data_IF_704343352330
#
_entry.id   IF_704343352330
#
_cell.length_a   1.000
_cell.length_b   1.000
_cell.length_c   1.000
_cell.angle_alpha   90.00
_cell.angle_beta   90.00
_cell.angle_gamma   90.00
#
_symmetry.space_group_name_H-M   'P 1'
#
loop_
_entity.id
_entity.type
_entity.pdbx_description
1 polymer ?
#
# COMPACT_ATOMS: atom_id res chain seq x y z
N UNK A 1 2.78 3.31 17.26
CA UNK A 1 0.97 3.68 17.97
C UNK A 1 0.94 3.37 18.96
N UNK A 2 0.53 4.11 19.89
CA UNK A 2 -0.36 4.13 21.06
C UNK A 2 -1.14 3.06 20.77
N UNK A 3 -2.47 2.46 22.22
CA UNK A 3 -3.62 1.38 21.85
C UNK A 3 -4.35 1.83 22.34
N UNK A 4 -5.77 1.96 22.22
CA UNK A 4 -7.25 1.83 23.14
C UNK A 4 -7.09 0.30 23.89
N UNK A 5 -6.59 -0.44 22.76
CA UNK A 5 -7.23 -2.19 23.33
C UNK A 5 -8.27 -2.26 22.03
N UNK A 6 -8.70 -1.70 21.55
CA UNK A 6 -9.84 -1.79 20.70
C UNK A 6 -10.00 -2.94 19.95
N UNK A 7 -10.96 -3.57 19.63
CA UNK A 7 -10.34 -4.89 18.52
C UNK A 7 -11.09 -4.07 17.05
N UNK A 8 -9.67 -4.39 16.32
CA UNK A 8 -9.81 -4.03 14.65
C UNK A 8 -10.99 -4.02 13.85
N UNK A 9 -12.13 -5.02 14.04
CA UNK A 9 -13.58 -5.19 13.52
C UNK A 9 -14.19 -3.80 14.65
N UNK A 10 -14.34 -3.55 15.61
CA UNK A 10 -14.75 -2.19 16.64
C UNK A 10 -14.70 -1.65 15.60
N UNK A 11 -13.29 -0.85 15.73
CA UNK A 11 -12.83 0.26 15.42
C UNK A 11 -13.38 0.57 13.94
N UNK A 12 -13.16 -0.41 13.18
CA UNK A 12 -14.02 -0.30 11.44
C UNK A 12 -15.67 0.37 12.10
N UNK A 13 -16.35 -0.79 13.00
CA UNK A 13 -17.63 -0.79 13.22
C UNK A 13 -17.97 0.83 12.99
N UNK A 14 -17.17 1.59 14.25
CA UNK A 14 -17.05 2.67 15.20
C UNK A 14 -16.87 3.92 13.76
N UNK A 15 -16.13 3.54 12.75
CA UNK A 15 -15.69 4.55 12.01
C UNK A 15 -17.29 3.97 10.59
N UNK A 16 -17.56 3.46 10.61
CA UNK A 16 -18.65 3.08 9.92
C UNK A 16 -20.17 3.89 10.25
N UNK A 17 -20.44 3.73 11.41
CA UNK A 17 -21.56 4.54 12.02
C UNK A 17 -21.16 6.51 12.00
N UNK A 18 -20.13 6.57 12.47
CA UNK A 18 -19.14 7.82 12.40
C UNK A 18 -19.56 8.29 10.96
N UNK A 19 -19.25 7.84 10.01
CA UNK A 19 -19.55 8.06 8.65
C UNK A 19 -20.58 8.52 8.04
N UNK A 20 -21.57 8.00 9.24
CA UNK A 20 -23.41 8.42 8.64
C UNK A 20 -23.53 9.55 8.94
N UNK A 21 -23.07 10.06 10.38
CA UNK A 21 -22.70 10.67 11.02
C UNK A 21 -22.34 12.36 10.29
N UNK A 22 -21.48 12.28 10.04
CA UNK A 22 -20.39 13.21 8.96
C UNK A 22 -21.01 13.35 7.53
N UNK A 23 -21.96 12.74 7.15
CA UNK A 23 -22.49 12.08 5.68
C UNK A 23 -22.28 13.45 5.02
N UNK A 24 -23.17 14.76 6.18
CA UNK A 24 -23.16 16.12 5.10
C UNK A 24 -22.28 17.19 5.25
N UNK A 25 -21.73 16.66 6.38
CA UNK A 25 -20.25 17.79 6.07
C UNK A 25 -19.43 17.72 4.81
N UNK A 26 -18.97 19.19 4.67
CA UNK A 26 -17.82 18.79 3.67
C UNK A 26 -16.50 18.07 3.48
N UNK A 27 -16.56 17.49 1.86
CA UNK A 27 -15.06 16.92 2.14
C UNK A 27 -14.34 17.10 2.99
N UNK A 28 -14.04 18.28 2.82
CA UNK A 28 -12.74 19.18 3.25
C UNK A 28 -12.62 19.09 5.18
N UNK A 29 -14.27 19.35 5.80
CA UNK A 29 -14.21 19.20 7.15
C UNK A 29 -13.62 17.60 7.80
N UNK A 30 -13.99 16.60 7.16
CA UNK A 30 -13.99 15.39 7.13
C UNK A 30 -12.36 14.95 7.08
N UNK A 31 -11.64 15.59 6.24
CA UNK A 31 -10.27 15.85 6.14
C UNK A 31 -9.78 16.00 7.15
N UNK A 32 -10.45 16.99 7.47
CA UNK A 32 -9.72 17.96 9.07
C UNK A 32 -9.77 16.66 10.15
N UNK A 33 -10.77 16.00 10.39
CA UNK A 33 -11.23 15.41 11.63
C UNK A 33 -10.08 13.98 11.02
N UNK A 34 -9.64 13.52 10.07
CA UNK A 34 -9.10 12.45 9.68
C UNK A 34 -7.57 12.74 10.21
N UNK A 35 -7.23 14.16 9.78
CA UNK A 35 -5.91 14.38 10.09
C UNK A 35 -5.48 14.80 11.68
N UNK A 36 -6.89 15.29 12.23
CA UNK A 36 -6.52 14.92 14.02
C UNK A 36 -6.57 13.46 14.31
N UNK A 37 -7.29 12.83 13.99
CA UNK A 37 -7.00 11.18 14.13
C UNK A 37 -5.69 10.56 14.13
N UNK A 38 -5.13 10.99 12.70
CA UNK A 38 -3.47 10.66 12.79
C UNK A 38 -2.98 11.08 13.53
N UNK A 39 -2.94 12.83 13.78
CA UNK A 39 -2.50 13.19 15.00
C UNK A 39 -1.98 12.72 15.90
N UNK A 40 -3.01 11.68 16.51
CA UNK A 40 -3.45 11.25 17.81
C UNK A 40 -1.93 10.20 18.07
N UNK A 41 -1.76 9.41 16.72
CA UNK A 41 -0.94 8.45 17.34
C UNK A 41 -1.54 7.04 17.81
N UNK A 42 -2.76 6.95 18.06
CA UNK A 42 -3.61 5.38 17.96
C UNK A 42 -3.88 5.07 17.10
N UNK A 43 -2.92 3.83 16.79
CA UNK A 43 -3.76 3.49 15.71
C UNK A 43 -4.99 2.48 15.60
N UNK A 44 -5.69 2.72 16.85
CA UNK A 44 -7.51 2.23 16.21
C UNK A 44 -8.01 4.00 15.56
N UNK A 45 -7.98 4.81 16.37
CA UNK A 45 -8.10 6.34 15.74
C UNK A 45 -7.23 6.40 14.01
N UNK A 46 -6.45 5.56 13.86
CA UNK A 46 -5.88 5.81 12.45
C UNK A 46 -6.81 4.77 11.26
N UNK A 47 -7.32 3.82 11.58
CA UNK A 47 -8.03 3.15 11.04
C UNK A 47 -9.15 3.46 11.27
N UNK A 48 -10.19 4.41 11.77
CA UNK A 48 -11.00 5.63 12.11
C UNK A 48 -10.54 6.28 10.13
N UNK A 49 -9.85 7.01 10.79
CA UNK A 49 -9.55 7.80 9.82
C UNK A 49 -9.34 7.13 7.76
N UNK A 50 -8.91 6.17 8.08
CA UNK A 50 -8.68 5.35 6.86
C UNK A 50 -9.90 5.22 6.47
N UNK A 51 -11.02 4.86 7.34
CA UNK A 51 -12.01 3.94 6.99
C UNK A 51 -12.75 5.15 6.92
N UNK A 52 -12.80 6.41 7.01
CA UNK A 52 -13.65 7.39 6.48
C UNK A 52 -13.09 8.06 5.44
N UNK A 53 -11.89 8.28 5.48
CA UNK A 53 -11.47 8.98 4.24
C UNK A 53 -11.98 7.61 2.73
N UNK A 54 -11.81 6.38 3.10
CA UNK A 54 -12.14 5.56 2.46
C UNK A 54 -13.81 5.68 1.21
N UNK A 55 -14.52 6.46 2.44
CA UNK A 55 -16.00 6.09 2.65
C UNK A 55 -16.12 7.38 1.62
N UNK A 56 -14.94 8.48 1.28
CA UNK A 56 -14.99 9.66 0.40
C UNK A 56 -14.54 9.17 -1.22
N UNK A 57 -14.49 8.03 -1.58
CA UNK A 57 -14.09 7.82 -2.46
C UNK A 57 -14.63 8.62 -3.60
N UNK A 58 -15.69 8.30 -3.82
CA UNK A 58 -16.50 8.85 -4.74
C UNK A 58 -16.69 10.53 -4.87
N UNK A 59 -15.92 10.82 -4.00
CA UNK A 59 -15.51 12.55 -3.99
C UNK A 59 -14.13 12.99 -4.00
N UNK A 60 -13.28 12.18 -4.52
CA UNK A 60 -11.87 11.85 -4.37
C UNK A 60 -11.49 13.35 -5.68
N UNK A 61 -10.66 13.91 -5.39
CA UNK A 61 -10.22 14.84 -6.78
C UNK A 61 -8.82 15.23 -6.64
N UNK A 62 -8.21 15.17 -8.17
CA UNK A 62 -6.14 14.75 -8.02
C UNK A 62 -5.86 15.31 -6.72
N UNK A 63 -6.08 16.99 -6.34
CA UNK A 63 -5.85 17.82 -5.05
C UNK A 63 -5.40 17.01 -3.44
N UNK A 64 -6.49 15.92 -3.72
CA UNK A 64 -6.59 15.30 -2.48
C UNK A 64 -5.01 14.80 -2.57
N UNK A 65 -4.61 14.02 -3.11
CA UNK A 65 -3.29 13.66 -2.99
C UNK A 65 -2.33 14.19 -2.60
N UNK A 66 -2.17 15.52 -2.52
CA UNK A 66 -1.50 16.31 -1.40
C UNK A 66 -1.41 15.85 0.35
N UNK A 67 -2.80 15.95 0.87
CA UNK A 67 -3.53 15.27 1.84
C UNK A 67 -2.92 13.83 2.24
N UNK A 68 -3.21 12.91 0.99
CA UNK A 68 -2.57 11.60 1.51
C UNK A 68 -1.06 11.22 1.37
N UNK A 69 -0.45 12.18 0.36
CA UNK A 69 1.21 12.25 0.88
C UNK A 69 1.37 13.07 2.19
N UNK A 70 0.66 14.12 2.53
CA UNK A 70 1.05 14.31 3.54
C UNK A 70 0.88 13.13 5.08
N UNK A 71 0.21 12.16 4.63
CA UNK A 71 0.01 11.50 5.70
C UNK A 71 0.53 10.37 6.05
N UNK A 72 1.04 9.88 4.82
CA UNK A 72 1.96 8.78 4.20
C UNK A 72 3.32 9.45 4.76
N UNK A 73 3.86 10.78 4.69
CA UNK A 73 5.07 11.46 5.46
C UNK A 73 5.49 11.16 6.93
N UNK A 74 4.11 12.05 7.32
CA UNK A 74 3.92 12.28 8.26
C UNK A 74 3.53 11.50 9.60
N UNK A 75 2.91 10.42 9.22
CA UNK A 75 1.87 10.21 10.24
C UNK A 75 2.20 8.09 10.47
N UNK A 76 2.50 7.72 9.58
CA UNK A 76 3.03 6.60 9.02
C UNK A 76 4.10 6.04 9.88
N UNK A 77 3.75 4.97 11.19
CA UNK A 77 4.44 5.08 11.70
C UNK A 77 4.92 2.93 12.21
N UNK A 78 4.41 2.42 11.35
CA UNK A 78 4.64 0.99 11.53
C UNK A 78 3.32 0.35 9.73
N UNK A 79 4.14 -0.72 9.45
CA UNK A 79 3.07 -1.44 8.34
C UNK A 79 2.14 -1.83 8.57
N UNK A 80 0.85 -1.38 9.56
CA UNK A 80 -0.50 -2.04 9.52
C UNK A 80 -0.94 -0.48 9.08
N UNK A 81 -0.87 0.61 9.74
CA UNK A 81 -0.94 1.49 9.31
C UNK A 81 -0.89 2.09 7.82
N UNK A 82 0.14 1.72 7.46
CA UNK A 82 0.78 1.92 5.90
C UNK A 82 -0.05 0.90 4.92
N UNK A 83 -0.54 -0.09 5.13
CA UNK A 83 -0.91 -0.92 4.26
C UNK A 83 -2.50 -0.69 4.32
N UNK A 84 -2.87 -0.11 5.77
CA UNK A 84 -4.48 0.03 6.17
C UNK A 84 -4.84 1.56 5.06
N UNK A 85 -4.04 2.48 4.83
CA UNK A 85 -4.47 3.73 4.08
C UNK A 85 -3.40 3.53 3.21
N UNK A 86 -2.68 2.61 1.91
CA UNK A 86 -2.25 2.67 0.94
C UNK A 86 -3.14 1.59 -0.23
N UNK A 87 -3.34 0.59 0.62
CA UNK A 87 -4.30 -0.69 -0.12
C UNK A 87 -5.70 0.12 -0.95
N UNK A 88 -6.47 0.95 -0.03
CA UNK A 88 -7.53 1.01 -0.22
C UNK A 88 -7.91 2.70 -0.41
N UNK A 89 -7.47 3.79 0.50
CA UNK A 89 -7.64 5.27 -0.14
C UNK A 89 -6.91 5.34 -1.32
N UNK A 90 -5.49 5.48 -0.80
CA UNK A 90 -4.51 5.54 -1.89
C UNK A 90 -4.77 4.64 -3.14
N UNK A 91 -4.91 3.52 -3.09
CA UNK A 91 -5.05 2.68 -3.99
C UNK A 91 -6.39 2.86 -4.84
N UNK A 92 -7.26 2.74 -3.93
CA UNK A 92 -8.61 3.75 -4.95
C UNK A 92 -8.52 4.88 -5.68
N UNK A 93 -7.61 6.43 -5.03
CA UNK A 93 -7.22 7.32 -5.58
C UNK A 93 -6.61 6.78 -7.10
N UNK A 94 -5.43 6.32 -7.01
CA UNK A 94 -4.40 5.74 -8.37
C UNK A 94 -5.28 4.88 -9.43
N UNK A 95 -5.99 4.33 -8.90
CA UNK A 95 -6.87 3.69 -9.84
C UNK A 95 -8.25 5.04 -10.93
N UNK A 96 -8.66 5.66 -10.01
CA UNK A 96 -8.85 6.94 -10.76
C UNK A 96 -8.47 7.91 -10.84
N UNK A 97 -6.96 8.09 -11.12
CA UNK A 97 -6.13 9.23 -11.12
C UNK A 97 -4.84 8.25 -11.79
N UNK A 98 -4.75 7.35 -12.68
CA UNK A 98 -3.41 6.79 -13.29
C UNK A 98 -2.62 7.47 -13.14
N UNK A 99 -2.33 9.39 -13.71
CA UNK A 99 -1.38 9.98 -14.14
C UNK A 99 -0.41 9.78 -12.77
N UNK A 100 -0.98 10.34 -11.55
CA UNK A 100 -0.32 10.14 -10.17
C UNK A 100 0.66 9.02 -10.13
N UNK A 101 0.53 7.94 -10.82
CA UNK A 101 1.98 6.63 -10.68
C UNK A 101 3.22 7.41 -10.83
N UNK A 102 3.49 8.29 -11.39
CA UNK A 102 4.09 9.14 -10.80
C UNK A 102 4.72 9.45 -10.00
N UNK A 103 4.04 9.77 -8.57
CA UNK A 103 4.35 9.85 -8.12
C UNK A 103 4.66 8.81 -6.89
N UNK A 104 4.22 7.95 -7.08
CA UNK A 104 4.57 6.60 -6.30
C UNK A 104 6.13 6.10 -6.56
N UNK A 105 6.40 6.58 -7.94
CA UNK A 105 7.74 6.33 -8.40
C UNK A 105 8.87 6.98 -7.25
N UNK A 106 8.19 8.52 -7.30
CA UNK A 106 9.21 9.38 -6.17
C UNK A 106 9.47 8.75 -5.03
N UNK A 107 8.03 7.86 -4.31
CA UNK A 107 8.12 7.78 -2.86
C UNK A 107 9.01 6.54 -2.33
N UNK A 108 9.03 5.61 -3.72
CA UNK A 108 9.64 4.45 -4.13
C UNK A 108 11.30 4.89 -3.79
N UNK A 109 11.88 6.22 -4.01
CA UNK A 109 12.96 6.96 -3.94
C UNK A 109 13.12 7.69 -2.39
N UNK A 110 12.61 7.69 -1.86
CA UNK A 110 13.01 8.07 -0.65
C UNK A 110 13.38 7.57 0.82
N UNK A 111 14.01 8.29 1.40
CA UNK A 111 14.90 8.29 2.56
C UNK A 111 13.75 7.38 3.33
N UNK A 112 12.36 8.22 3.52
CA UNK A 112 11.83 7.20 4.79
C UNK A 112 10.89 6.06 3.96
N UNK A 113 10.96 4.75 5.02
CA UNK A 113 10.64 3.57 4.67
C UNK A 113 9.65 3.26 4.46
N UNK A 114 8.60 4.08 5.10
CA UNK A 114 6.93 4.35 5.23
C UNK A 114 6.63 4.95 3.76
N UNK A 115 6.94 5.95 3.38
CA UNK A 115 7.09 6.60 2.30
C UNK A 115 7.47 5.38 0.84
N UNK A 116 8.93 4.47 1.30
CA UNK A 116 9.27 3.63 0.08
C UNK A 116 8.05 2.37 0.45
N UNK A 117 7.67 2.24 1.47
CA UNK A 117 6.61 0.75 1.21
C UNK A 117 5.67 1.00 1.05
N UNK A 118 5.16 2.59 0.79
CA UNK A 118 3.68 2.98 0.30
C UNK A 118 3.64 2.95 -0.80
N UNK A 119 4.85 3.35 -1.56
CA UNK A 119 4.77 3.31 -3.00
C UNK A 119 4.45 1.46 -3.65
N UNK A 120 5.04 0.55 -2.89
CA UNK A 120 4.70 -0.68 -3.36
C UNK A 120 3.36 -1.00 -2.84
N UNK A 121 3.00 -0.68 -1.76
CA UNK A 121 1.61 -1.96 -0.92
C UNK A 121 0.49 -0.54 -1.66
N UNK A 122 0.26 0.75 -1.98
CA UNK A 122 -0.43 0.88 -2.78
C UNK A 122 -1.13 0.34 -3.76
N UNK A 123 -0.15 -0.38 -4.74
CA UNK A 123 -0.04 -0.90 -5.92
C UNK A 123 -1.13 -2.74 -5.65
N UNK A 124 -1.04 -3.07 -4.51
CA UNK A 124 -1.32 -4.36 -4.16
C UNK A 124 -2.73 -4.64 -4.78
N UNK A 125 -3.76 -4.07 -4.63
CA UNK A 125 -5.05 -4.00 -4.99
C UNK A 125 -5.18 -4.02 -6.31
N UNK A 126 -4.78 -2.81 -7.21
CA UNK A 126 -4.85 -2.68 -8.98
C UNK A 126 -3.86 -3.69 -9.43
N UNK A 127 -3.04 -3.83 -8.84
CA UNK A 127 -2.10 -5.29 -9.77
C UNK A 127 -2.89 -6.65 -9.66
N UNK A 128 -2.93 -6.86 -8.33
CA UNK A 128 -4.57 -8.16 -8.22
C UNK A 128 -5.64 -8.29 -9.39
N UNK A 129 -5.87 -6.71 -9.93
CA UNK A 129 -6.77 -6.96 -10.81
C UNK A 129 -6.15 -6.94 -12.03
N UNK A 130 -4.56 -7.01 -12.47
CA UNK A 130 -4.21 -6.89 -13.66
C UNK A 130 -3.94 -5.27 -14.04
N UNK A 131 -4.13 -4.47 -13.13
CA UNK A 131 -3.23 -2.80 -13.51
C UNK A 131 -2.00 -2.34 -13.49
N UNK A 132 -1.70 -1.69 -13.85
CA UNK A 132 -0.30 -1.25 -13.84
C UNK A 132 1.07 -1.99 -13.53
N UNK A 133 0.87 -3.08 -14.49
CA UNK A 133 2.28 -4.13 -14.19
C UNK A 133 3.66 -3.53 -14.96
N UNK A 134 3.79 -2.76 -15.71
CA UNK A 134 5.19 -1.82 -15.96
C UNK A 134 4.92 -1.25 -15.17
N UNK A 135 4.33 -0.56 -14.26
CA UNK A 135 5.07 0.24 -12.93
C UNK A 135 5.39 -0.52 -11.87
N UNK A 136 4.69 -1.67 -11.51
CA UNK A 136 4.71 -2.84 -10.72
C UNK A 136 6.45 -3.30 -10.56
N UNK A 137 6.90 -3.53 -12.11
CA UNK A 137 8.15 -3.75 -12.24
C UNK A 137 9.08 -2.82 -12.07
N UNK A 138 8.60 -1.73 -12.39
CA UNK A 138 10.10 -0.35 -12.20
C UNK A 138 9.94 -0.28 -10.38
N UNK A 139 8.89 -0.15 -10.06
CA UNK A 139 8.78 0.16 -8.63
C UNK A 139 9.66 -0.94 -8.12
N UNK A 140 9.42 -2.29 -8.15
CA UNK A 140 9.87 -3.22 -7.52
C UNK A 140 11.65 -3.29 -7.76
N UNK A 141 12.07 -2.67 -9.51
CA UNK A 141 13.68 -2.33 -9.55
C UNK A 141 14.20 -1.54 -8.61
N UNK A 142 13.68 -0.39 -8.36
CA UNK A 142 13.67 0.30 -7.37
C UNK A 142 13.93 0.12 -6.13
N UNK A 143 13.22 -0.88 -5.66
CA UNK A 143 13.18 -1.39 -4.27
C UNK A 143 14.33 -2.74 -4.30
N UNK A 144 14.76 -3.42 -5.34
CA UNK A 144 15.19 -4.39 -5.41
C UNK A 144 16.41 -4.95 -4.75
N UNK A 145 17.01 -4.00 -4.21
CA UNK A 145 18.29 -4.26 -3.39
C UNK A 145 18.11 -3.05 -2.18
N UNK A 146 16.65 -2.79 -1.62
CA UNK A 146 16.96 -2.03 -0.54
C UNK A 146 16.72 -2.89 1.01
N UNK A 147 17.82 -2.63 1.79
CA UNK A 147 18.29 -3.71 2.98
C UNK A 147 16.94 -4.05 3.83
N UNK A 148 15.99 -2.99 4.13
CA UNK A 148 14.76 -2.96 4.79
C UNK A 148 13.99 -3.77 4.86
N UNK A 149 13.54 -4.79 5.43
CA UNK A 149 13.03 -5.73 5.57
C UNK A 149 11.54 -5.45 5.54
N UNK A 150 10.78 -4.62 5.79
CA UNK A 150 9.69 -4.13 5.77
C UNK A 150 9.09 -3.38 4.36
N UNK A 151 10.32 -3.17 3.41
CA UNK A 151 10.43 -2.43 2.30
C UNK A 151 10.18 -3.58 1.93
N UNK A 152 10.88 -4.49 1.46
CA UNK A 152 11.25 -5.98 1.53
C UNK A 152 9.77 -6.90 0.98
N UNK A 153 9.43 -6.87 2.02
CA UNK A 153 8.22 -7.78 2.45
C UNK A 153 6.94 -6.79 1.58
N UNK A 154 6.80 -5.82 1.39
CA UNK A 154 6.06 -4.41 1.21
C UNK A 154 6.32 -5.21 -0.64
N UNK A 155 7.32 -5.00 -1.29
CA UNK A 155 7.19 -4.88 -3.10
C UNK A 155 7.18 -6.59 -3.33
N UNK A 156 7.28 -7.16 -2.73
CA UNK A 156 7.22 -8.91 -2.64
C UNK A 156 5.78 -9.13 -2.57
N UNK A 157 5.37 -8.57 -1.61
CA UNK A 157 3.66 -8.88 -1.52
C UNK A 157 2.95 -7.57 -3.06
N UNK A 158 3.75 -6.90 -3.41
CA UNK A 158 3.03 -6.24 -4.58
C UNK A 158 3.03 -7.09 -5.67
N UNK A 159 4.36 -7.76 -5.84
CA UNK A 159 4.48 -8.86 -7.09
C UNK A 159 3.82 -9.93 -6.84
N UNK A 160 4.07 -10.53 -5.77
CA UNK A 160 2.89 -11.87 -5.49
C UNK A 160 1.48 -11.63 -5.78
N UNK A 161 0.71 -10.38 -5.20
CA UNK A 161 -0.63 -9.42 -6.11
C UNK A 161 -0.63 -9.58 -7.18
N UNK A 162 0.50 -8.99 -8.27
CA UNK A 162 0.44 -9.10 -9.39
C UNK A 162 0.47 -10.81 -10.56
N UNK A 163 0.95 -11.34 -9.65
CA UNK A 163 1.32 -12.92 -10.04
C UNK A 163 -0.06 -13.90 -10.01
N UNK A 164 -1.46 -12.73 -9.47
CA UNK A 164 -2.37 -13.54 -9.59
C UNK A 164 -3.33 -12.85 -10.88
N UNK A 165 -2.90 -12.00 -11.75
CA UNK A 165 -3.24 -11.67 -13.44
C UNK A 165 -2.52 -12.03 -14.03
N UNK A 166 -0.95 -11.85 -13.78
CA UNK A 166 0.30 -11.85 -14.54
C UNK A 166 1.11 -12.93 -14.41
N UNK A 167 0.91 -14.08 -14.08
CA UNK A 167 1.52 -15.45 -13.15
C UNK A 167 3.04 -15.24 -13.64
N UNK A 168 3.23 -15.47 -15.47
CA UNK A 168 3.80 -15.56 -15.43
C UNK A 168 4.90 -14.65 -16.27
N UNK A 169 4.46 -13.46 -16.15
CA UNK A 169 5.41 -12.20 -16.44
C UNK A 169 6.26 -12.32 -15.18
N UNK A 170 5.14 -12.02 -14.19
CA UNK A 170 6.25 -11.99 -12.95
C UNK A 170 6.77 -13.31 -12.53
N UNK A 171 6.63 -14.47 -12.67
CA UNK A 171 7.80 -15.56 -12.72
C UNK A 171 8.84 -14.99 -13.34
N UNK A 172 8.72 -14.62 -14.76
CA UNK A 172 9.90 -14.26 -15.73
C UNK A 172 10.89 -12.86 -15.39
N UNK A 173 10.05 -11.84 -14.28
CA UNK A 173 10.54 -11.12 -14.02
C UNK A 173 11.51 -11.02 -12.52
N UNK A 174 10.81 -12.49 -11.79
CA UNK A 174 11.60 -13.33 -10.26
C UNK A 174 12.68 -13.43 -10.70
N UNK A 175 13.07 -14.39 -12.45
CA UNK A 175 13.66 -15.77 -12.85
C UNK A 175 15.18 -14.79 -12.67
N UNK A 176 14.44 -13.87 -13.60
CA UNK A 176 15.40 -12.42 -14.27
C UNK A 176 16.42 -11.46 -12.89
N UNK A 177 16.11 -11.69 -11.46
CA UNK A 177 16.56 -10.69 -10.71
C UNK A 177 16.67 -11.59 -9.80
N UNK A 178 16.43 -13.15 -9.43
CA UNK A 178 16.63 -14.31 -8.20
C UNK A 178 18.09 -14.20 -7.91
N UNK A 179 19.20 -13.65 -8.40
CA UNK A 179 20.53 -13.83 -8.47
C UNK A 179 20.96 -12.88 -7.27
N UNK A 180 19.86 -11.70 -7.36
CA UNK A 180 20.43 -10.44 -6.41
C UNK A 180 18.94 -10.18 -5.69
N UNK A 181 18.01 -10.79 -5.51
CA UNK A 181 16.81 -10.03 -4.98
C UNK A 181 17.07 -10.59 -3.77
N UNK A 182 16.99 -10.32 -2.61
CA UNK A 182 16.56 -10.54 -1.28
C UNK A 182 15.31 -11.59 -0.91
N UNK A 183 15.81 -13.06 -0.38
CA UNK A 183 15.00 -13.87 0.24
C UNK A 183 13.56 -13.84 0.30
N UNK A 184 13.49 -12.66 1.51
CA UNK A 184 12.19 -12.43 1.77
C UNK A 184 11.43 -12.10 0.64
N UNK A 185 12.14 -10.86 0.03
CA UNK A 185 10.95 -10.33 -1.25
C UNK A 185 10.48 -11.41 -1.97
N UNK A 186 11.81 -12.33 -2.68
CA UNK A 186 11.37 -13.40 -3.60
C UNK A 186 10.49 -13.99 -3.04
N UNK A 187 10.56 -14.62 -1.77
CA UNK A 187 9.64 -15.62 -1.08
C UNK A 187 8.35 -15.10 -0.86
N UNK A 188 8.06 -13.76 -0.74
CA UNK A 188 7.00 -13.44 -0.71
C UNK A 188 6.37 -13.40 -2.52
N UNK A 189 7.16 -12.91 -3.67
CA UNK A 189 6.90 -12.90 -4.84
C UNK A 189 6.34 -14.52 -4.71
N UNK A 190 7.06 -14.72 -4.79
CA UNK A 190 6.32 -16.37 -5.68
C UNK A 190 5.59 -17.32 -4.86
N UNK A 191 5.03 -16.57 -3.14
CA UNK A 191 4.18 -17.47 -3.05
C UNK A 191 2.72 -18.14 -3.29
N UNK A 192 2.30 -17.38 -4.31
CA UNK A 192 1.24 -17.96 -4.58
C UNK A 192 1.37 -18.83 -6.00
N UNK A 193 2.82 -18.77 -6.37
CA UNK A 193 2.89 -19.67 -7.75
C UNK A 193 2.84 -21.31 -7.35
N UNK A 194 2.61 -22.08 -8.75
CA UNK A 194 3.14 -23.70 -8.33
C UNK A 194 4.23 -23.99 -7.80
N UNK A 195 4.45 -25.52 -7.47
CA UNK A 195 5.32 -25.82 -6.26
C UNK A 195 6.78 -26.01 -7.38
N UNK A 196 6.39 -25.96 -8.51
CA UNK A 196 7.43 -25.89 -9.66
C UNK A 196 8.29 -25.22 -9.45
N UNK A 197 7.41 -23.92 -10.26
CA UNK A 197 7.83 -22.46 -10.38
C UNK A 197 8.54 -21.88 -8.76
N UNK A 198 8.24 -22.43 -8.35
CA UNK A 198 8.69 -22.04 -6.70
C UNK A 198 9.95 -22.71 -6.24
N UNK A 199 10.07 -24.09 -6.79
CA UNK A 199 11.55 -24.89 -6.66
C UNK A 199 11.96 -24.65 -7.59
N UNK A 200 12.23 -23.87 -8.53
CA UNK A 200 13.10 -23.47 -9.71
C UNK A 200 13.57 -21.54 -9.46
N UNK A 201 12.66 -21.02 -8.74
CA UNK A 201 13.14 -19.76 -8.53
C UNK A 201 14.02 -20.03 -6.96
N UNK A 202 14.43 -21.01 -6.63
CA UNK A 202 14.33 -21.30 -4.97
C UNK A 202 15.74 -21.88 -5.36
N UNK A 203 16.08 -22.10 -6.39
CA UNK A 203 17.40 -22.38 -6.70
C UNK A 203 18.80 -21.96 -6.30
N UNK A 204 20.07 -22.01 -6.33
CA UNK A 204 20.61 -21.49 -5.59
C UNK A 204 21.24 -21.33 -7.00
N UNK A 205 21.60 -19.55 -7.25
CA UNK A 205 22.55 -19.57 -8.52
C UNK A 205 24.08 -19.30 -7.99
#
# INVERSE_FOLDING_TARGET
AMLYGVPTKLAIQIAKDFSKEVKLMPKREIFEICDQLWRSGYFEEAIIACKLAESLEKQYEPEDFKIFEHWVNNYLTNWADCDTLCNHTIGNFIMMYPDYIGELKRWARSENRWTKRASAVTLIIPARRGLFLKEVFEIADIHLLDKDDLVQKGYGWMLKAASESNRDKVFEYVISKRAVMPRTALRYAIEKMPKEMKAEAMKKV
#
